data_IF_512221891406
#
_entry.id   IF_512221891406
#
_cell.length_a   1.000
_cell.length_b   1.000
_cell.length_c   1.000
_cell.angle_alpha   90.00
_cell.angle_beta   90.00
_cell.angle_gamma   90.00
#
_symmetry.space_group_name_H-M   'P 1'
#
loop_
_entity.id
_entity.type
_entity.pdbx_description
1 polymer ?
#
# COMPACT_ATOMS: atom_id res chain seq x y z
N UNK A 1 6.85 5.76 -25.53
CA UNK A 1 7.73 4.61 -26.74
C UNK A 1 9.14 4.20 -25.89
N UNK A 2 8.43 4.18 -24.37
CA UNK A 2 9.45 3.92 -23.28
C UNK A 2 9.51 2.74 -22.39
N UNK A 3 8.47 1.79 -22.73
CA UNK A 3 8.34 0.49 -22.34
C UNK A 3 9.14 -0.59 -22.41
N UNK A 4 9.81 -0.22 -24.31
CA UNK A 4 10.19 -1.96 -24.51
C UNK A 4 11.61 -2.05 -24.45
N UNK A 5 12.59 -0.71 -23.43
CA UNK A 5 13.95 -0.74 -23.19
C UNK A 5 14.18 -1.74 -21.84
N UNK A 6 13.09 -1.70 -20.58
CA UNK A 6 13.10 -2.38 -19.82
C UNK A 6 12.48 -3.92 -19.81
N UNK A 7 11.73 -4.28 -21.01
CA UNK A 7 11.15 -5.58 -21.16
C UNK A 7 12.04 -6.61 -20.85
N UNK A 8 12.92 -6.51 -21.61
CA UNK A 8 13.75 -7.95 -21.62
C UNK A 8 14.83 -8.05 -20.05
N UNK A 9 15.20 -6.97 -19.23
CA UNK A 9 15.49 -6.97 -17.75
C UNK A 9 14.20 -7.57 -16.93
N UNK A 10 12.82 -6.95 -16.82
CA UNK A 10 11.85 -7.37 -16.39
C UNK A 10 11.60 -9.00 -16.86
N UNK A 11 11.67 -9.58 -18.14
CA UNK A 11 11.37 -10.97 -18.18
C UNK A 11 12.41 -12.09 -17.76
N UNK A 12 13.69 -11.51 -17.67
CA UNK A 12 14.94 -11.76 -16.86
C UNK A 12 14.59 -11.91 -15.54
N UNK A 13 13.96 -11.00 -14.92
CA UNK A 13 14.17 -11.06 -13.58
C UNK A 13 12.80 -11.54 -13.40
N UNK A 14 11.73 -11.70 -14.12
CA UNK A 14 10.66 -12.53 -13.91
C UNK A 14 11.01 -14.00 -13.48
N UNK A 15 12.25 -14.75 -14.43
CA UNK A 15 12.81 -16.00 -14.48
C UNK A 15 13.67 -16.08 -13.71
N UNK A 16 14.44 -15.00 -12.84
CA UNK A 16 15.18 -14.95 -11.70
C UNK A 16 14.54 -15.23 -10.61
N UNK A 17 13.21 -14.60 -10.27
CA UNK A 17 12.58 -14.62 -9.22
C UNK A 17 11.41 -15.74 -9.16
N UNK A 18 11.20 -16.60 -10.01
CA UNK A 18 10.80 -17.91 -10.04
C UNK A 18 11.66 -19.16 -9.33
N UNK A 19 13.38 -18.90 -10.38
CA UNK A 19 14.24 -19.79 -9.70
C UNK A 19 14.62 -19.49 -8.52
N UNK A 20 14.86 -17.98 -7.75
CA UNK A 20 14.88 -17.40 -6.25
C UNK A 20 14.38 -18.08 -5.85
N UNK A 21 12.38 -18.46 -5.87
CA UNK A 21 11.34 -18.50 -4.78
C UNK A 21 11.31 -20.18 -4.76
N UNK A 22 11.89 -21.11 -5.93
CA UNK A 22 11.74 -22.11 -5.54
C UNK A 22 11.87 -22.99 -4.04
N UNK A 23 12.58 -22.54 -3.58
CA UNK A 23 13.57 -22.98 -2.45
C UNK A 23 12.94 -22.25 -0.85
N UNK A 24 12.14 -20.90 -1.02
CA UNK A 24 11.91 -19.94 -0.35
C UNK A 24 9.87 -20.01 -0.30
N UNK A 25 9.28 -19.48 0.87
CA UNK A 25 8.37 -19.90 1.51
C UNK A 25 7.21 -18.19 0.71
N UNK A 26 8.04 -18.24 -0.42
CA UNK A 26 7.03 -17.24 -1.51
C UNK A 26 6.22 -17.81 -2.66
N UNK A 27 5.26 -17.71 -2.60
CA UNK A 27 4.42 -17.94 -3.60
C UNK A 27 3.57 -16.93 -4.14
N UNK A 28 4.09 -15.71 -4.64
CA UNK A 28 3.98 -14.46 -5.34
C UNK A 28 3.84 -14.56 -6.62
N UNK A 29 3.02 -13.77 -7.04
CA UNK A 29 3.39 -13.62 -8.49
C UNK A 29 4.56 -12.61 -9.01
N UNK A 30 5.20 -13.22 -10.14
CA UNK A 30 6.64 -12.87 -10.80
C UNK A 30 6.66 -12.53 -11.83
N UNK A 31 4.76 -12.20 -12.54
CA UNK A 31 4.96 -12.29 -14.03
C UNK A 31 5.30 -10.43 -14.42
N UNK A 32 5.98 -10.28 -15.79
CA UNK A 32 6.31 -9.39 -16.30
C UNK A 32 5.16 -8.18 -15.44
N UNK A 33 4.17 -8.16 -15.57
CA UNK A 33 3.03 -7.40 -15.27
C UNK A 33 3.24 -6.77 -13.76
N UNK A 34 3.72 -7.55 -13.11
CA UNK A 34 4.33 -7.27 -11.63
C UNK A 34 5.14 -6.35 -11.46
N UNK A 35 6.29 -6.25 -12.32
CA UNK A 35 7.13 -5.11 -11.98
C UNK A 35 6.94 -4.25 -13.30
N UNK A 36 8.26 -3.06 -12.24
CA UNK A 36 7.96 -1.90 -13.03
C UNK A 36 8.92 -1.08 -12.60
N UNK A 37 9.24 0.22 -13.16
CA UNK A 37 10.64 0.97 -13.19
C UNK A 37 9.96 2.26 -12.45
N UNK A 38 10.77 2.81 -11.63
CA UNK A 38 10.59 4.23 -11.12
C UNK A 38 11.26 5.25 -11.96
N UNK A 39 11.16 6.47 -12.03
CA UNK A 39 11.49 7.34 -12.68
C UNK A 39 12.81 7.70 -12.51
N UNK A 40 13.37 7.28 -10.97
CA UNK A 40 14.95 7.09 -10.52
C UNK A 40 15.39 6.38 -10.49
N UNK A 41 15.37 5.19 -11.70
CA UNK A 41 16.30 3.88 -11.58
C UNK A 41 15.76 3.18 -10.62
N UNK A 42 14.40 2.78 -10.02
CA UNK A 42 14.28 2.07 -9.12
C UNK A 42 13.51 0.80 -10.25
N UNK A 43 14.05 -0.66 -9.68
CA UNK A 43 12.92 -1.86 -9.69
C UNK A 43 11.42 -1.61 -8.55
N UNK A 44 10.78 -1.81 -8.94
CA UNK A 44 9.55 -2.25 -8.23
C UNK A 44 8.89 -3.33 -8.32
N UNK A 45 8.78 -4.29 -7.38
CA UNK A 45 7.64 -5.18 -7.48
C UNK A 45 6.86 -5.42 -6.63
N UNK A 46 5.17 -5.83 -7.20
CA UNK A 46 4.34 -5.62 -6.91
C UNK A 46 3.79 -6.89 -6.43
N UNK A 47 3.08 -7.28 -5.33
CA UNK A 47 2.68 -8.54 -5.20
C UNK A 47 1.34 -8.58 -3.79
N UNK A 48 0.44 -9.67 -4.13
CA UNK A 48 -0.81 -9.51 -3.31
C UNK A 48 -0.84 -11.18 -2.19
N UNK A 49 0.16 -10.56 -1.16
CA UNK A 49 -0.19 -12.40 -0.60
C UNK A 49 -1.11 -12.40 -0.06
N UNK A 50 -1.41 -14.06 0.63
CA UNK A 50 -2.50 -14.10 1.08
C UNK A 50 -2.78 -13.51 1.87
N UNK A 51 -1.72 -13.05 3.00
CA UNK A 51 -2.15 -12.48 4.49
C UNK A 51 -1.34 -10.97 4.37
N UNK A 52 -1.86 -10.02 5.17
CA UNK A 52 -1.09 -8.88 4.83
C UNK A 52 -1.46 -7.97 4.27
N UNK A 53 -2.57 -8.34 3.12
CA UNK A 53 -2.66 -7.36 2.20
C UNK A 53 -1.06 -6.80 1.13
N UNK A 54 -1.96 -6.30 -0.01
CA UNK A 54 -0.78 -5.68 -0.67
C UNK A 54 0.75 -5.62 -0.23
N UNK A 55 1.58 -5.47 -1.12
CA UNK A 55 2.68 -5.06 -1.04
C UNK A 55 3.55 -4.70 -2.37
N UNK A 56 4.64 -3.63 -2.59
CA UNK A 56 5.67 -2.66 -3.43
C UNK A 56 6.97 -3.07 -2.42
N UNK A 57 7.56 -3.65 -3.41
CA UNK A 57 9.06 -3.54 -3.48
C UNK A 57 9.98 -2.87 -4.10
N UNK A 58 10.86 -1.92 -3.35
CA UNK A 58 11.60 -0.99 -4.18
C UNK A 58 12.86 -1.24 -4.14
N UNK A 59 13.45 -2.04 -4.81
CA UNK A 59 15.54 -1.44 -5.00
C UNK A 59 15.92 -0.95 -5.89
N UNK A 60 16.73 -0.47 -5.55
CA UNK A 60 17.35 0.92 -6.29
C UNK A 60 18.24 -0.16 -7.51
N UNK A 61 18.36 0.38 -8.77
CA UNK A 61 18.78 -0.30 -10.05
C UNK A 61 19.16 1.23 -10.85
N UNK A 62 20.38 1.94 -10.33
CA UNK A 62 20.63 3.43 -11.68
C UNK A 62 20.71 2.68 -12.73
N UNK A 63 20.89 1.61 -13.26
CA UNK A 63 21.10 1.04 -13.80
C UNK A 63 20.47 -0.40 -14.94
N UNK A 64 19.30 -0.20 -14.91
CA UNK A 64 18.55 -1.32 -15.16
C UNK A 64 18.77 -1.71 -16.72
N UNK A 65 18.56 -0.85 -17.53
CA UNK A 65 18.73 -0.78 -18.87
C UNK A 65 19.97 -1.71 -19.52
N UNK A 66 21.23 -1.57 -18.84
CA UNK A 66 22.58 -2.10 -18.58
C UNK A 66 22.95 -3.47 -17.89
N UNK A 67 21.60 -3.57 -16.77
CA UNK A 67 22.10 -4.63 -16.09
C UNK A 67 22.51 -5.80 -16.23
N UNK A 68 23.70 -6.48 -16.19
CA UNK A 68 24.25 -7.84 -16.62
C UNK A 68 23.14 -9.05 -15.92
N UNK A 69 23.86 -10.22 -16.00
CA UNK A 69 22.81 -11.28 -15.51
C UNK A 69 23.08 -11.46 -14.12
N UNK A 70 24.53 -11.07 -13.58
CA UNK A 70 24.89 -11.48 -12.20
C UNK A 70 23.59 -9.91 -11.29
N UNK A 71 23.58 -8.85 -12.06
CA UNK A 71 22.76 -7.45 -10.89
C UNK A 71 21.39 -7.55 -10.98
N UNK A 72 21.03 -8.53 -12.29
CA UNK A 72 19.97 -9.35 -12.11
C UNK A 72 19.32 -10.22 -11.34
N UNK A 73 20.08 -11.26 -10.85
CA UNK A 73 19.78 -12.04 -10.32
C UNK A 73 20.23 -11.14 -8.54
N UNK A 74 20.95 -10.70 -8.03
CA UNK A 74 21.49 -9.87 -7.04
C UNK A 74 19.95 -9.03 -6.60
N UNK A 75 19.70 -8.46 -7.60
CA UNK A 75 18.28 -7.91 -8.19
C UNK A 75 17.06 -8.85 -7.20
N UNK A 76 17.11 -9.84 -7.96
CA UNK A 76 15.92 -10.88 -7.81
C UNK A 76 16.36 -11.04 -6.14
N UNK A 77 17.31 -11.70 -5.92
CA UNK A 77 17.61 -12.01 -4.89
C UNK A 77 17.55 -11.10 -3.41
N UNK A 78 17.62 -10.14 -3.44
CA UNK A 78 17.38 -8.85 -2.99
C UNK A 78 15.95 -8.80 -2.53
N UNK A 79 14.98 -8.91 -3.46
CA UNK A 79 13.60 -8.93 -3.89
C UNK A 79 12.72 -9.92 -3.15
N UNK A 80 13.57 -11.05 -3.30
CA UNK A 80 13.54 -12.38 -2.28
C UNK A 80 13.63 -12.54 -1.21
N UNK A 81 14.19 -11.36 -0.67
CA UNK A 81 15.37 -11.60 0.56
C UNK A 81 13.73 -10.19 1.75
N UNK A 82 13.55 -10.08 0.72
CA UNK A 82 12.46 -8.82 1.36
C UNK A 82 11.46 -9.37 1.41
N UNK A 83 10.86 -9.45 0.46
CA UNK A 83 9.51 -10.74 0.57
C UNK A 83 9.27 -11.19 1.60
N UNK A 84 10.25 -12.22 1.68
CA UNK A 84 10.40 -13.28 3.22
C UNK A 84 10.13 -12.63 4.40
N UNK A 85 10.91 -11.40 5.07
CA UNK A 85 10.41 -10.72 5.73
C UNK A 85 9.18 -10.13 6.03
N UNK A 86 8.83 -9.58 4.82
CA UNK A 86 7.30 -9.49 4.93
C UNK A 86 6.15 -10.88 5.05
N UNK A 87 6.91 -11.85 4.60
CA UNK A 87 6.43 -12.93 5.05
C UNK A 87 5.84 -13.16 6.83
N UNK A 88 6.99 -13.37 7.00
CA UNK A 88 7.23 -13.32 8.81
C UNK A 88 6.73 -12.48 9.34
N UNK A 89 6.62 -11.26 9.05
CA UNK A 89 5.95 -10.26 9.31
C UNK A 89 3.95 -9.96 9.42
N UNK A 90 3.68 -11.25 7.87
CA UNK A 90 2.56 -11.28 7.48
C UNK A 90 1.35 -11.05 8.70
N UNK A 91 1.62 -11.74 9.59
CA UNK A 91 0.34 -11.73 10.48
C UNK A 91 -0.12 -10.23 11.27
N UNK A 92 1.28 -10.15 11.75
CA UNK A 92 0.96 -8.68 12.59
C UNK A 92 0.51 -7.23 11.45
N UNK A 93 0.87 -7.78 10.60
CA UNK A 93 0.39 -6.72 9.53
C UNK A 93 -1.60 -7.01 8.90
N UNK A 94 -2.00 -8.08 9.29
CA UNK A 94 -3.48 -8.34 9.30
C UNK A 94 -3.60 -7.80 10.37
N UNK A 95 -3.07 -7.99 11.55
CA UNK A 95 -3.92 -7.66 12.91
C UNK A 95 -4.19 -6.21 12.78
N UNK A 96 -2.85 -5.59 12.62
CA UNK A 96 -2.58 -3.76 12.72
C UNK A 96 -3.80 -3.65 11.63
N UNK A 97 -4.08 -3.98 10.38
CA UNK A 97 -5.15 -3.57 9.56
C UNK A 97 -6.72 -3.88 10.22
N UNK A 98 -6.54 -5.45 10.69
CA UNK A 98 -8.12 -5.07 11.49
C UNK A 98 -8.26 -4.29 12.83
N UNK A 99 -7.32 -3.79 13.29
CA UNK A 99 -7.03 -3.45 14.14
C UNK A 99 -8.02 -2.04 14.10
N UNK A 100 -7.06 -1.35 12.73
CA UNK A 100 -7.49 -0.38 12.24
C UNK A 100 -8.87 0.16 11.64
N UNK A 101 -9.10 -1.17 10.98
CA UNK A 101 -10.76 -1.14 10.09
C UNK A 101 -11.82 -1.08 11.54
N UNK A 102 -11.37 -2.02 12.51
CA UNK A 102 -12.49 -2.20 13.62
C UNK A 102 -12.17 -0.50 14.79
N UNK A 103 -11.51 0.25 14.42
CA UNK A 103 -11.01 1.63 14.84
C UNK A 103 -11.95 2.18 14.24
N UNK A 104 -12.00 2.39 12.56
CA UNK A 104 -12.14 3.06 11.65
C UNK A 104 -13.95 2.84 11.91
N UNK A 105 -14.32 2.14 11.74
CA UNK A 105 -15.84 1.54 12.33
C UNK A 105 -16.44 2.25 13.59
N UNK A 106 -15.87 1.77 14.41
CA UNK A 106 -16.29 2.89 15.76
C UNK A 106 -16.17 4.20 15.91
N UNK A 107 -15.53 4.54 15.08
CA UNK A 107 -15.10 6.00 14.70
C UNK A 107 -16.17 6.95 14.08
N UNK A 108 -16.70 6.16 12.76
CA UNK A 108 -17.74 6.11 12.16
C UNK A 108 -19.55 6.47 13.07
N UNK A 109 -19.22 5.38 14.02
CA UNK A 109 -20.29 5.25 14.49
C UNK A 109 -20.97 6.04 15.75
N UNK A 110 -19.50 6.40 16.41
CA UNK A 110 -19.98 7.88 17.02
C UNK A 110 -19.93 9.20 16.69
N UNK A 111 -19.70 9.49 15.32
CA UNK A 111 -19.93 10.87 14.75
C UNK A 111 -21.41 11.11 14.10
N UNK A 112 -22.09 9.85 13.77
CA UNK A 112 -23.35 9.73 13.24
C UNK A 112 -24.42 11.23 13.74
N UNK A 113 -23.99 11.82 14.54
CA UNK A 113 -25.00 12.89 15.03
C UNK A 113 -25.02 13.93 15.14
N UNK A 114 -24.05 14.46 13.89
CA UNK A 114 -23.90 15.97 13.11
C UNK A 114 -24.05 16.07 11.66
N UNK A 115 -25.23 15.85 11.42
CA UNK A 115 -25.85 15.64 9.92
C UNK A 115 -24.63 15.50 8.84
N UNK A 116 -23.48 15.50 9.15
CA UNK A 116 -22.69 14.33 8.22
C UNK A 116 -22.86 13.08 8.49
N UNK A 117 -23.40 12.38 6.87
CA UNK A 117 -24.29 10.91 7.19
C UNK A 117 -22.70 10.51 6.21
N UNK A 118 -21.63 9.62 7.23
CA UNK A 118 -20.51 8.79 6.79
C UNK A 118 -21.55 7.83 5.91
N UNK A 119 -21.61 7.25 4.92
CA UNK A 119 -21.32 6.39 3.74
C UNK A 119 -21.08 4.88 4.20
N UNK A 120 -19.39 4.78 4.29
CA UNK A 120 -18.44 3.92 3.66
C UNK A 120 -17.12 3.99 4.79
N UNK A 121 -16.49 2.88 5.28
CA UNK A 121 -14.87 3.09 5.28
C UNK A 121 -14.49 1.47 4.33
N UNK A 122 -13.63 1.83 3.82
CA UNK A 122 -12.81 1.33 3.30
C UNK A 122 -11.29 1.56 3.80
N UNK A 123 -10.61 0.50 4.29
CA UNK A 123 -9.36 0.29 4.77
C UNK A 123 -8.61 -0.98 3.97
N UNK A 124 -7.47 0.03 3.46
CA UNK A 124 -6.32 -1.09 2.77
C UNK A 124 -5.20 -0.66 3.17
N UNK A 125 -4.36 -1.96 3.52
CA UNK A 125 -3.08 -1.78 3.81
C UNK A 125 -2.04 -1.09 2.40
N UNK A 126 -1.38 -0.04 3.26
CA UNK A 126 -0.63 0.67 2.23
C UNK A 126 0.47 -0.30 1.58
N UNK A 127 1.01 0.03 0.46
CA UNK A 127 2.03 -0.84 -0.20
C UNK A 127 2.88 -0.50 0.17
N UNK A 128 3.56 -1.88 1.54
CA UNK A 128 5.14 -1.65 1.95
C UNK A 128 6.26 -2.14 0.59
N UNK A 129 7.70 -1.03 1.26
CA UNK A 129 9.00 -1.34 0.84
C UNK A 129 9.53 -2.46 1.40
N UNK A 130 9.01 -2.37 3.06
CA UNK A 130 9.67 -2.88 4.11
C UNK A 130 8.67 -3.24 5.15
N UNK A 131 9.12 -4.29 6.12
CA UNK A 131 7.95 -4.45 7.55
C UNK A 131 7.78 -3.24 8.30
N UNK A 132 8.78 -2.83 8.56
CA UNK A 132 8.54 -1.13 9.55
C UNK A 132 7.35 -0.20 8.71
N UNK A 133 7.26 -0.74 7.48
CA UNK A 133 6.26 0.87 7.19
C UNK A 133 4.75 0.53 6.76
N UNK A 134 3.97 -0.04 8.21
CA UNK A 134 3.03 -0.15 7.93
C UNK A 134 2.27 0.58 8.41
N UNK A 135 1.50 1.24 7.01
CA UNK A 135 0.07 1.98 7.27
C UNK A 135 -0.86 1.56 6.64
N UNK A 136 -1.90 1.64 7.34
CA UNK A 136 -3.33 1.55 6.19
C UNK A 136 -4.16 3.11 5.83
N UNK A 137 -4.60 2.56 4.69
CA UNK A 137 -4.94 3.76 4.07
C UNK A 137 -6.64 3.68 4.52
N UNK A 138 -7.59 4.89 5.03
CA UNK A 138 -8.93 4.44 5.15
C UNK A 138 -9.54 6.10 4.68
N UNK A 139 -10.45 5.06 3.90
CA UNK A 139 -11.32 6.40 2.96
C UNK A 139 -12.75 6.44 3.74
N UNK A 140 -12.76 7.71 4.19
CA UNK A 140 -14.13 8.16 4.89
C UNK A 140 -14.97 8.67 3.35
N UNK A 141 -16.04 7.85 3.00
CA UNK A 141 -17.45 8.78 2.75
C UNK A 141 -18.00 9.51 3.14
N UNK A 142 -18.67 10.23 2.62
CA UNK A 142 -19.96 11.42 3.72
C UNK A 142 -20.46 12.07 2.53
N UNK A 143 -21.91 12.34 2.94
CA UNK A 143 -22.31 13.21 2.37
C UNK A 143 -22.20 14.43 3.43
N UNK A 144 -22.39 16.00 2.16
CA UNK A 144 -22.34 17.10 2.75
C UNK A 144 -23.08 17.95 1.66
N UNK A 145 -24.45 18.31 2.04
CA UNK A 145 -25.53 19.17 0.80
C UNK A 145 -25.95 18.24 0.11
N UNK A 146 -26.25 17.24 -0.23
CA UNK A 146 -26.78 16.42 -1.05
C UNK A 146 -26.12 15.56 -2.07
N UNK A 147 -24.10 16.04 -1.61
CA UNK A 147 -23.25 15.04 -2.54
C UNK A 147 -22.42 14.31 -1.67
N UNK A 148 -21.65 13.55 -2.39
CA UNK A 148 -21.06 12.29 -2.04
C UNK A 148 -19.40 13.15 -1.69
N UNK A 149 -18.81 12.56 -0.83
CA UNK A 149 -17.53 13.32 -0.91
C UNK A 149 -16.54 12.24 -0.18
N UNK A 150 -15.43 12.19 -0.49
CA UNK A 150 -14.23 10.72 -0.17
C UNK A 150 -13.40 12.23 0.67
N UNK A 151 -12.76 11.67 2.06
CA UNK A 151 -11.88 11.76 2.76
C UNK A 151 -10.83 10.90 2.69
N UNK A 152 -9.58 10.64 2.82
CA UNK A 152 -8.81 9.77 3.34
C UNK A 152 -7.62 10.12 3.88
N UNK A 153 -7.47 9.06 4.66
CA UNK A 153 -5.99 9.29 5.89
C UNK A 153 -5.35 8.09 5.83
N UNK A 154 -4.07 8.28 5.97
CA UNK A 154 -3.09 7.43 5.89
C UNK A 154 -2.72 7.40 7.83
N UNK A 155 -2.84 6.51 8.27
CA UNK A 155 -2.06 6.11 9.40
C UNK A 155 -1.50 5.22 9.62
N UNK A 156 -0.63 5.67 10.45
CA UNK A 156 0.54 4.47 10.57
C UNK A 156 0.31 3.60 12.32
N UNK A 157 -0.88 4.16 12.73
CA UNK A 157 -1.10 3.40 14.01
C UNK A 157 -2.70 3.97 14.50
N UNK A 158 -3.45 3.39 15.50
CA UNK A 158 -4.56 3.66 15.90
C UNK A 158 -4.69 5.24 16.20
N UNK A 159 -3.49 5.49 17.27
CA UNK A 159 -3.87 7.14 17.94
C UNK A 159 -3.88 7.81 16.64
N UNK A 160 -2.59 7.93 15.95
CA UNK A 160 -2.80 8.49 14.81
C UNK A 160 -4.24 8.87 13.73
N UNK A 161 -4.19 7.39 13.35
CA UNK A 161 -5.98 7.22 13.02
C UNK A 161 -7.18 8.26 13.87
N UNK A 162 -6.98 8.39 15.15
CA UNK A 162 -8.11 8.38 16.28
C UNK A 162 -7.67 10.54 15.88
N UNK A 163 -6.46 10.91 15.65
CA UNK A 163 -6.07 12.30 16.25
C UNK A 163 -6.65 12.68 14.79
N UNK A 164 -6.19 12.51 13.52
CA UNK A 164 -6.43 12.95 12.32
C UNK A 164 -7.89 12.59 11.48
N UNK A 165 -8.85 11.84 12.08
CA UNK A 165 -9.73 11.53 12.34
C UNK A 165 -10.63 13.20 12.80
N UNK A 166 -10.10 13.04 14.22
CA UNK A 166 -10.83 14.40 14.58
C UNK A 166 -10.53 15.84 14.08
N UNK A 167 -9.65 16.11 13.48
CA UNK A 167 -8.44 16.96 12.74
C UNK A 167 -10.17 16.93 11.45
N UNK A 168 -10.08 16.21 10.80
CA UNK A 168 -11.14 15.86 9.63
C UNK A 168 -12.62 16.56 10.20
N UNK A 169 -12.97 16.00 11.08
CA UNK A 169 -14.27 16.65 11.36
C UNK A 169 -14.23 17.72 12.25
N UNK A 170 -13.37 18.58 12.43
CA UNK A 170 -12.96 20.13 12.93
C UNK A 170 -13.09 20.90 11.42
N UNK A 171 -11.81 20.06 10.47
CA UNK A 171 -12.07 20.75 8.93
C UNK A 171 -13.49 21.06 8.23
N UNK A 172 -14.35 19.89 8.52
CA UNK A 172 -15.54 19.69 7.34
C UNK A 172 -16.74 20.11 8.46
N UNK A 173 -16.41 20.90 9.51
CA UNK A 173 -17.39 21.61 10.68
C UNK A 173 -17.17 22.84 10.46
N UNK A 174 -15.82 23.40 10.33
CA UNK A 174 -14.87 24.81 9.74
C UNK A 174 -16.18 25.48 8.01
N UNK A 175 -15.95 24.03 7.28
CA UNK A 175 -16.97 24.40 5.83
C UNK A 175 -18.19 24.19 6.11
N UNK A 176 -18.89 23.85 6.54
CA UNK A 176 -20.34 23.63 6.90
C UNK A 176 -20.92 24.97 7.37
N UNK A 177 -20.08 25.73 7.87
CA UNK A 177 -20.54 26.92 8.84
C UNK A 177 -20.47 28.24 7.68
N UNK A 178 -19.28 27.90 6.67
CA UNK A 178 -19.45 28.82 5.88
C UNK A 178 -20.39 29.13 4.44
N UNK A 179 -20.77 27.60 4.67
CA UNK A 179 -22.05 27.14 3.34
C UNK A 179 -23.25 27.62 4.27
N UNK A 180 -23.22 27.90 5.45
CA UNK A 180 -24.91 28.00 5.90
C UNK A 180 -24.95 29.46 6.20
N UNK A 181 -23.57 30.28 5.54
CA UNK A 181 -23.63 31.78 5.69
C UNK A 181 -24.11 32.78 4.49
#
# INVERSE_FOLDING_TARGET
MEDTKFQHAFEVLSVLLKWEMKDRPLDWDHSVETLSHSGEGCVIWRANPAVGGSVRIVRDSRFLECAGGYELADIAKDLCDTGEQIVDHSFERAEGEREMTATAKTLLRRKVARGIRLARVECAPIPVDYYYNIGTEVTFEYELGGDSQQYMITADCVEDLKDRFERMIIELHSQSFRIAA
#
